data_IF_757273410717
#
_entry.id   IF_757273410717
#
_cell.length_a   1.000
_cell.length_b   1.000
_cell.length_c   1.000
_cell.angle_alpha   90.00
_cell.angle_beta   90.00
_cell.angle_gamma   90.00
#
_symmetry.space_group_name_H-M   'P 1'
#
loop_
_entity.id
_entity.type
_entity.pdbx_description
1 polymer ?
#
# COMPACT_ATOMS: atom_id res chain seq x y z
N UNK A 1 25.28 -9.99 -8.51
CA UNK A 1 23.63 -11.08 -7.97
C UNK A 1 23.59 -9.93 -6.92
N UNK A 2 22.39 -9.42 -6.48
CA UNK A 2 22.00 -9.30 -5.45
C UNK A 2 21.08 -10.38 -4.19
N UNK A 3 21.93 -10.54 -3.37
CA UNK A 3 21.29 -11.72 -2.56
C UNK A 3 19.77 -11.62 -2.28
N UNK A 4 18.70 -12.47 -2.47
CA UNK A 4 17.30 -12.61 -2.22
C UNK A 4 17.15 -12.02 -0.40
N UNK A 5 18.29 -11.86 0.27
CA UNK A 5 17.95 -11.02 1.38
C UNK A 5 18.00 -9.47 1.26
N UNK A 6 18.48 -9.22 0.01
CA UNK A 6 18.55 -7.84 -0.12
C UNK A 6 17.02 -7.02 -1.08
N UNK A 7 16.58 -8.09 -1.92
CA UNK A 7 15.42 -7.75 -2.24
C UNK A 7 14.67 -7.89 -1.26
N UNK A 8 14.25 -8.46 -0.32
CA UNK A 8 13.56 -8.61 0.70
C UNK A 8 14.11 -7.33 1.39
N UNK A 9 14.85 -6.61 1.50
CA UNK A 9 15.22 -5.80 2.18
C UNK A 9 14.73 -4.30 1.52
N UNK A 10 14.45 -4.42 0.60
CA UNK A 10 13.72 -2.90 -0.08
C UNK A 10 14.71 -2.64 -1.20
N UNK A 11 15.90 -3.49 -1.42
CA UNK A 11 17.05 -2.87 -2.53
C UNK A 11 16.08 -2.60 -3.86
N UNK A 12 14.76 -3.54 -3.90
CA UNK A 12 14.22 -3.28 -5.07
C UNK A 12 13.02 -2.02 -5.22
N UNK A 13 12.65 -1.13 -5.83
CA UNK A 13 11.96 -0.05 -6.14
C UNK A 13 10.33 -0.85 -6.41
N UNK A 14 9.57 -0.28 -5.87
CA UNK A 14 8.41 -0.48 -5.45
C UNK A 14 8.27 0.41 -7.29
N UNK A 15 7.04 -0.26 -8.12
CA UNK A 15 6.57 0.60 -9.50
C UNK A 15 5.36 0.39 -9.01
N UNK A 16 4.52 1.75 -9.18
CA UNK A 16 2.77 2.10 -8.38
C UNK A 16 1.93 2.49 -9.73
N UNK A 17 1.16 2.00 -10.51
CA UNK A 17 0.29 2.42 -12.08
C UNK A 17 -0.70 2.89 -11.75
N UNK A 18 -0.39 4.13 -11.72
CA UNK A 18 -1.71 5.06 -11.83
C UNK A 18 -2.88 4.55 -12.66
N UNK A 19 -4.01 4.33 -12.15
CA UNK A 19 -5.32 4.18 -13.75
C UNK A 19 -5.46 5.38 -14.07
N UNK A 20 -5.94 5.09 -15.78
CA UNK A 20 -6.17 6.06 -16.89
C UNK A 20 -7.15 7.13 -16.35
N UNK A 21 -8.44 6.92 -15.20
CA UNK A 21 -9.39 7.66 -14.74
C UNK A 21 -8.66 8.64 -14.40
N UNK A 22 -7.34 8.82 -14.02
CA UNK A 22 -6.85 10.04 -13.13
C UNK A 22 -6.51 11.46 -14.09
N UNK A 23 -6.46 10.97 -15.52
CA UNK A 23 -6.72 11.75 -16.83
C UNK A 23 -8.13 12.23 -17.47
N UNK A 24 -8.94 11.78 -16.92
CA UNK A 24 -10.04 12.22 -17.30
C UNK A 24 -10.67 13.63 -17.02
N UNK A 25 -10.89 14.30 -18.40
CA UNK A 25 -11.23 16.25 -18.25
C UNK A 25 -12.31 16.11 -16.84
N UNK A 26 -12.02 17.73 -16.57
CA UNK A 26 -13.48 17.75 -15.10
C UNK A 26 -14.58 17.93 -15.98
N UNK A 27 -15.63 17.57 -15.25
CA UNK A 27 -16.79 17.61 -16.33
C UNK A 27 -17.63 16.20 -17.12
N UNK A 28 -16.21 15.14 -17.08
CA UNK A 28 -16.89 13.92 -17.63
C UNK A 28 -16.77 12.49 -16.99
N UNK A 29 -17.98 12.08 -17.17
CA UNK A 29 -18.31 10.99 -15.76
C UNK A 29 -17.16 10.07 -16.07
N UNK A 30 -16.50 9.19 -15.27
CA UNK A 30 -15.67 8.12 -15.15
C UNK A 30 -15.88 6.96 -15.85
N UNK A 31 -17.36 6.73 -15.06
CA UNK A 31 -18.07 5.82 -16.54
C UNK A 31 -18.00 5.94 -18.19
N UNK A 32 -18.15 7.24 -18.67
CA UNK A 32 -18.31 7.46 -20.03
C UNK A 32 -16.83 7.29 -20.93
N UNK A 33 -16.16 7.55 -19.53
CA UNK A 33 -14.49 7.62 -19.83
C UNK A 33 -14.01 6.39 -20.34
N UNK A 34 -14.58 5.42 -19.38
CA UNK A 34 -13.73 3.57 -19.23
C UNK A 34 -14.56 2.80 -20.39
N UNK A 35 -16.07 3.64 -20.87
CA UNK A 35 -16.66 3.09 -21.82
C UNK A 35 -16.18 3.66 -23.35
N UNK A 36 -15.55 4.42 -23.42
CA UNK A 36 -14.77 4.78 -24.89
C UNK A 36 -13.61 4.07 -24.87
N UNK A 37 -12.68 3.53 -23.39
CA UNK A 37 -11.59 2.79 -23.37
C UNK A 37 -11.67 1.51 -23.98
N UNK A 38 -12.82 1.08 -23.62
CA UNK A 38 -13.33 -0.30 -23.86
C UNK A 38 -13.59 -0.17 -25.44
N UNK A 39 -13.21 0.69 -26.34
CA UNK A 39 -13.54 0.47 -27.49
C UNK A 39 -12.44 0.69 -28.53
N UNK A 40 -10.94 1.11 -27.31
CA UNK A 40 -9.89 0.62 -28.02
C UNK A 40 -8.98 -0.59 -27.98
N UNK A 41 -8.84 -1.08 -29.13
CA UNK A 41 -8.27 -2.54 -29.19
C UNK A 41 -6.76 -3.00 -27.66
N UNK A 42 -6.03 -1.78 -27.53
CA UNK A 42 -5.35 -1.56 -26.58
C UNK A 42 -5.55 -1.82 -25.04
N UNK A 43 -6.52 -1.13 -24.98
CA UNK A 43 -7.50 -1.22 -23.34
C UNK A 43 -8.59 -1.69 -23.37
N UNK A 44 -8.87 -2.44 -24.00
CA UNK A 44 -10.12 -2.99 -24.85
C UNK A 44 -9.71 -4.21 -23.38
N UNK A 45 -11.32 -4.57 -22.59
CA UNK A 45 -11.48 -5.30 -21.47
C UNK A 45 -12.65 -6.04 -22.09
N UNK A 46 -13.07 -6.88 -22.14
CA UNK A 46 -14.22 -7.69 -22.53
C UNK A 46 -14.23 -9.54 -21.90
N UNK A 47 -15.15 -9.08 -20.22
CA UNK A 47 -15.19 -10.77 -19.61
C UNK A 47 -15.53 -11.05 -20.27
N UNK A 48 -16.79 -11.40 -21.66
CA UNK A 48 -17.06 -12.95 -22.19
C UNK A 48 -15.80 -13.30 -23.08
N UNK A 49 -14.82 -12.79 -22.83
CA UNK A 49 -13.75 -13.26 -23.75
C UNK A 49 -12.45 -13.37 -23.15
N UNK A 50 -12.16 -12.84 -21.83
CA UNK A 50 -10.83 -12.39 -21.25
C UNK A 50 -11.72 -12.50 -19.91
N UNK A 51 -10.96 -13.73 -19.32
CA UNK A 51 -11.60 -13.89 -17.73
C UNK A 51 -10.47 -12.91 -16.78
N UNK A 52 -9.69 -12.83 -17.17
CA UNK A 52 -8.37 -11.90 -16.49
C UNK A 52 -8.84 -10.15 -17.06
N UNK A 53 -9.93 -9.60 -17.35
CA UNK A 53 -10.11 -8.45 -17.51
C UNK A 53 -10.60 -7.73 -16.27
N UNK A 54 -9.78 -6.58 -15.67
CA UNK A 54 -9.18 -5.66 -14.50
C UNK A 54 -10.34 -5.14 -14.44
N UNK A 55 -11.25 -4.55 -15.55
CA UNK A 55 -11.62 -2.89 -16.00
C UNK A 55 -13.15 -2.91 -16.07
N UNK A 56 -13.81 -4.30 -15.88
CA UNK A 56 -15.22 -4.29 -16.52
C UNK A 56 -15.96 -3.24 -16.34
N UNK A 57 -16.81 -2.95 -17.33
CA UNK A 57 -17.47 -1.83 -16.89
C UNK A 57 -18.77 -1.88 -16.27
N UNK A 58 -19.16 -1.07 -15.13
CA UNK A 58 -20.09 -0.76 -13.82
C UNK A 58 -21.15 -0.79 -14.51
N UNK A 59 -22.40 -1.34 -14.14
CA UNK A 59 -23.83 -1.00 -14.79
C UNK A 59 -24.10 0.09 -15.06
N UNK A 60 -24.31 1.46 -14.55
CA UNK A 60 -23.98 2.78 -14.72
C UNK A 60 -23.47 3.64 -14.30
N UNK A 61 -23.07 4.64 -14.14
CA UNK A 61 -22.52 5.96 -12.74
C UNK A 61 -22.23 6.80 -13.22
N UNK A 62 -22.79 7.89 -12.89
CA UNK A 62 -22.82 9.27 -12.87
C UNK A 62 -21.88 10.09 -12.17
N UNK A 63 -20.40 9.60 -11.44
CA UNK A 63 -19.70 10.24 -11.19
C UNK A 63 -19.11 11.04 -12.20
N UNK A 64 -18.96 12.86 -12.13
CA UNK A 64 -17.81 13.20 -13.28
C UNK A 64 -16.67 13.27 -12.19
N UNK A 65 -15.29 13.30 -13.27
CA UNK A 65 -14.08 13.44 -12.55
C UNK A 65 -14.15 15.40 -12.36
N UNK A 66 -13.39 15.95 -11.62
CA UNK A 66 -13.67 17.13 -11.02
C UNK A 66 -12.92 17.23 -10.01
N UNK A 67 -12.79 18.40 -9.35
CA UNK A 67 -11.88 18.52 -8.33
C UNK A 67 -12.36 17.98 -6.75
N UNK A 68 -11.07 16.95 -5.95
CA UNK A 68 -12.11 16.77 -4.94
C UNK A 68 -11.85 18.25 -3.72
N UNK A 69 -12.92 18.12 -3.31
CA UNK A 69 -13.45 19.26 -2.39
C UNK A 69 -12.54 19.19 -0.92
N UNK A 70 -11.96 18.19 -0.41
CA UNK A 70 -10.89 18.54 0.51
C UNK A 70 -9.13 19.19 0.00
N UNK A 71 -8.93 18.66 -1.19
CA UNK A 71 -7.55 18.61 -1.51
C UNK A 71 -7.49 19.61 -2.76
N UNK A 72 -9.01 20.18 -3.37
CA UNK A 72 -8.68 20.87 -4.07
C UNK A 72 -7.99 20.83 -5.58
N UNK A 73 -7.65 19.35 -5.62
CA UNK A 73 -6.85 18.74 -6.20
C UNK A 73 -7.52 17.54 -7.36
N UNK A 74 -7.42 17.91 -8.87
CA UNK A 74 -8.15 16.58 -9.41
C UNK A 74 -8.41 15.11 -8.72
N UNK A 75 -9.64 14.25 -8.29
CA UNK A 75 -9.90 12.74 -8.00
C UNK A 75 -8.61 12.25 -8.77
N UNK A 76 -8.00 11.13 -7.26
CA UNK A 76 -7.21 10.09 -7.99
C UNK A 76 -8.15 8.71 -7.63
N UNK A 77 -7.87 8.03 -8.06
CA UNK A 77 -8.28 6.77 -8.16
C UNK A 77 -7.22 5.26 -7.76
N UNK A 78 -7.94 4.44 -7.53
CA UNK A 78 -6.65 2.97 -7.33
C UNK A 78 -7.20 2.11 -8.48
N UNK A 79 -8.16 2.51 -8.62
CA UNK A 79 -8.41 1.17 -10.28
C UNK A 79 -9.07 2.56 -11.17
N UNK A 80 -9.04 1.60 -12.36
CA UNK A 80 -10.03 2.29 -13.52
C UNK A 80 -11.69 1.77 -13.24
N UNK A 81 -12.15 2.16 -11.71
CA UNK A 81 -13.08 1.41 -11.72
C UNK A 81 -14.63 1.73 -12.48
N UNK A 82 -14.36 2.98 -13.15
CA UNK A 82 -15.68 3.56 -13.66
C UNK A 82 -16.81 3.99 -12.92
N UNK A 83 -16.73 4.04 -11.81
CA UNK A 83 -17.85 4.18 -10.84
C UNK A 83 -17.08 5.35 -9.26
N UNK A 84 -16.36 5.55 -9.35
CA UNK A 84 -15.69 6.58 -8.68
C UNK A 84 -15.65 5.79 -7.19
N UNK A 85 -15.59 4.64 -7.11
CA UNK A 85 -15.76 4.21 -5.62
C UNK A 85 -14.29 3.74 -5.07
N UNK A 86 -13.05 3.64 -5.69
CA UNK A 86 -11.38 3.84 -5.10
C UNK A 86 -10.88 5.34 -5.43
N UNK A 87 -12.13 6.34 -5.06
CA UNK A 87 -11.43 7.46 -4.87
C UNK A 87 -10.68 8.07 -3.29
N UNK A 88 -9.73 8.54 -3.58
CA UNK A 88 -8.72 8.95 -2.53
C UNK A 88 -7.94 10.01 -2.51
N UNK A 89 -7.63 11.00 -1.44
CA UNK A 89 -7.26 12.05 -1.23
C UNK A 89 -5.80 12.18 -1.32
N UNK A 90 -5.15 11.13 -0.36
CA UNK A 90 -3.60 10.87 -0.12
C UNK A 90 -3.52 9.35 -0.25
N UNK A 91 -2.57 8.93 -0.85
CA UNK A 91 -1.51 7.45 -1.02
C UNK A 91 -0.27 7.49 -0.15
N UNK A 92 -0.38 5.70 0.50
CA UNK A 92 0.69 5.34 1.19
C UNK A 92 1.10 4.29 0.56
N UNK A 93 1.92 3.90 -0.59
CA UNK A 93 2.62 3.02 -0.43
C UNK A 93 3.63 2.43 0.71
N UNK A 94 3.32 1.19 0.88
CA UNK A 94 4.08 0.59 2.39
C UNK A 94 4.18 -0.84 1.94
N UNK A 95 5.34 -1.01 1.86
CA UNK A 95 6.52 -2.61 1.35
C UNK A 95 6.65 -2.98 2.82
N UNK A 96 6.48 -4.30 3.05
CA UNK A 96 6.62 -5.29 4.34
C UNK A 96 7.72 -5.46 4.04
N UNK A 97 8.34 -5.45 4.85
CA UNK A 97 10.28 -6.47 5.11
C UNK A 97 10.28 -7.25 6.47
N UNK A 98 11.46 -7.68 6.35
CA UNK A 98 11.87 -8.70 6.96
C UNK A 98 13.57 -8.50 6.96
N UNK A 99 14.25 -8.93 8.55
CA UNK A 99 15.85 -8.68 8.20
C UNK A 99 15.91 -9.50 8.96
N UNK A 100 17.33 -10.31 8.79
CA UNK A 100 17.94 -11.08 9.61
C UNK A 100 19.55 -10.74 9.63
N UNK A 101 19.69 -10.07 10.93
CA UNK A 101 21.33 -9.53 10.99
C UNK A 101 22.44 -10.46 10.97
N UNK A 102 22.08 -12.06 11.33
CA UNK A 102 23.00 -12.87 11.06
C UNK A 102 23.31 -13.26 9.71
N UNK A 103 22.36 -13.44 9.23
CA UNK A 103 22.18 -13.60 7.23
C UNK A 103 22.75 -12.74 6.66
N UNK A 104 22.65 -11.38 7.17
CA UNK A 104 22.87 -10.17 6.44
C UNK A 104 24.45 -10.81 6.77
N UNK A 105 25.36 -10.94 7.41
CA UNK A 105 26.66 -10.76 7.58
C UNK A 105 27.15 -12.02 7.16
N UNK A 106 26.69 -12.84 7.11
CA UNK A 106 27.10 -14.68 6.69
C UNK A 106 27.03 -13.83 5.24
N UNK A 107 26.57 -13.33 4.27
CA UNK A 107 26.49 -12.93 3.12
C UNK A 107 27.39 -11.80 2.52
N UNK A 108 27.79 -11.23 4.23
CA UNK A 108 29.34 -10.35 3.50
C UNK A 108 30.79 -10.98 3.60
N UNK A 109 30.87 -12.67 4.05
CA UNK A 109 31.42 -13.19 4.60
C UNK A 109 31.83 -14.75 3.36
N UNK A 110 31.07 -14.84 2.05
CA UNK A 110 31.34 -15.27 1.02
C UNK A 110 30.80 -17.06 1.84
N UNK A 111 30.37 -17.03 2.69
CA UNK A 111 29.97 -18.32 3.17
C UNK A 111 28.42 -18.46 2.36
N UNK A 112 28.13 -20.27 1.63
CA UNK A 112 26.82 -20.30 1.51
C UNK A 112 25.46 -20.10 2.50
N UNK A 113 24.75 -19.18 1.62
CA UNK A 113 23.38 -18.80 2.59
C UNK A 113 22.78 -20.00 2.40
N UNK A 114 22.38 -20.43 3.80
CA UNK A 114 20.84 -21.36 3.75
C UNK A 114 19.81 -21.32 4.53
N UNK A 115 18.70 -20.87 3.29
CA UNK A 115 17.74 -20.04 3.61
C UNK A 115 16.92 -20.76 4.48
N UNK A 116 17.20 -21.80 4.84
CA UNK A 116 16.46 -22.75 5.89
C UNK A 116 16.88 -22.27 7.60
N UNK A 117 17.78 -21.66 7.61
CA UNK A 117 18.25 -20.69 9.04
C UNK A 117 17.82 -19.59 9.14
N UNK A 118 16.82 -18.69 7.56
CA UNK A 118 16.90 -17.39 7.95
C UNK A 118 15.75 -17.03 9.09
N UNK A 119 16.27 -16.32 9.81
CA UNK A 119 15.34 -15.98 10.96
C UNK A 119 15.12 -14.31 11.26
N UNK A 120 14.03 -13.48 10.53
CA UNK A 120 14.10 -12.04 10.69
C UNK A 120 13.92 -11.49 11.81
N UNK A 121 14.91 -10.81 12.65
CA UNK A 121 14.80 -9.88 13.51
C UNK A 121 14.35 -8.26 13.95
N UNK A 122 14.10 -8.26 12.79
CA UNK A 122 13.34 -6.78 12.26
C UNK A 122 12.54 -6.67 11.45
N UNK A 123 11.75 -6.22 11.51
CA UNK A 123 10.23 -6.28 10.80
C UNK A 123 9.85 -4.68 10.20
N UNK A 124 9.83 -4.21 9.16
CA UNK A 124 9.56 -3.26 8.35
C UNK A 124 9.05 -2.70 8.07
N UNK A 125 8.46 -1.41 7.65
CA UNK A 125 7.67 -0.84 6.59
C UNK A 125 8.07 0.29 6.15
N UNK A 126 8.68 0.27 4.49
CA UNK A 126 9.71 1.08 3.73
C UNK A 126 10.81 1.39 4.15
N UNK A 127 11.49 -0.29 4.63
CA UNK A 127 12.90 -0.58 5.20
C UNK A 127 12.80 0.36 6.60
N UNK A 128 11.91 0.80 7.35
CA UNK A 128 11.69 1.46 8.30
C UNK A 128 11.19 0.25 9.54
N UNK A 129 12.10 0.20 10.80
CA UNK A 129 11.10 -0.26 11.52
C UNK A 129 10.47 0.86 12.77
N UNK A 130 9.89 1.21 13.95
CA UNK A 130 9.18 1.95 14.39
C UNK A 130 10.96 1.80 15.72
N UNK A 131 10.74 3.30 16.17
CA UNK A 131 9.90 4.57 16.11
C UNK A 131 10.37 5.46 14.44
N UNK A 132 11.11 4.67 13.73
CA UNK A 132 11.46 5.91 12.44
C UNK A 132 10.64 5.62 11.76
N UNK A 133 9.53 4.74 11.64
CA UNK A 133 8.33 4.96 10.67
C UNK A 133 7.39 5.90 10.61
N UNK A 134 7.41 6.82 12.10
CA UNK A 134 6.67 7.85 12.37
C UNK A 134 7.72 9.68 11.75
N UNK A 135 8.71 9.01 11.45
CA UNK A 135 9.44 9.99 10.68
C UNK A 135 8.67 10.43 9.32
N UNK A 136 8.41 11.80 8.83
CA UNK A 136 8.07 12.00 7.91
C UNK A 136 9.20 12.60 6.60
N UNK A 137 8.68 11.86 5.37
CA UNK A 137 9.74 12.24 4.43
C UNK A 137 10.88 11.27 4.38
N UNK A 138 12.24 11.57 3.44
CA UNK A 138 13.12 10.27 3.07
C UNK A 138 14.32 10.19 4.16
N UNK A 139 14.38 9.29 4.48
CA UNK A 139 15.67 9.01 5.62
C UNK A 139 16.72 8.98 4.59
N UNK A 140 18.07 9.75 5.17
CA UNK A 140 19.79 9.14 4.35
C UNK A 140 20.22 8.49 5.27
N UNK A 141 20.96 7.44 4.81
CA UNK A 141 22.15 6.97 5.63
C UNK A 141 23.78 7.64 5.58
N UNK A 142 24.82 7.06 5.73
CA UNK A 142 25.94 7.31 5.13
C UNK A 142 25.99 5.60 4.37
N UNK A 143 26.87 6.24 2.97
CA UNK A 143 27.21 5.13 2.08
C UNK A 143 28.38 4.98 2.04
N UNK A 144 28.65 3.60 1.33
CA UNK A 144 30.25 3.35 1.50
C UNK A 144 31.45 4.12 0.84
N UNK A 145 30.74 5.62 0.22
CA UNK A 145 31.62 6.54 -0.05
C UNK A 145 32.09 8.02 0.89
N UNK A 146 31.44 7.55 2.06
CA UNK A 146 31.49 8.18 2.99
C UNK A 146 30.04 9.42 3.12
N UNK A 147 29.51 9.82 1.88
CA UNK A 147 28.53 10.45 1.91
C UNK A 147 26.86 10.04 2.32
N UNK A 148 26.13 11.06 2.43
CA UNK A 148 24.81 10.68 2.71
C UNK A 148 23.95 10.34 1.37
N UNK A 149 23.20 9.19 1.81
CA UNK A 149 22.45 9.09 0.61
C UNK A 149 20.97 8.25 1.11
N UNK A 150 20.01 8.58 0.69
CA UNK A 150 18.43 8.31 0.62
C UNK A 150 18.68 7.00 0.47
N UNK A 151 18.21 5.69 1.38
CA UNK A 151 17.86 4.49 1.53
C UNK A 151 16.75 4.28 1.27
N UNK A 152 15.92 4.90 2.67
CA UNK A 152 14.45 4.71 2.32
C UNK A 152 13.64 6.29 2.13
N UNK A 153 13.03 5.80 0.96
CA UNK A 153 12.81 7.85 0.15
C UNK A 153 11.35 7.78 0.42
N UNK A 154 10.56 6.46 0.73
CA UNK A 154 9.32 6.75 1.24
C UNK A 154 8.83 6.75 2.47
N UNK A 155 7.91 7.47 3.35
CA UNK A 155 7.52 7.28 4.25
C UNK A 155 6.61 5.92 5.09
N UNK A 156 6.66 6.04 6.34
CA UNK A 156 5.32 4.99 6.20
C UNK A 156 3.96 5.68 7.18
N UNK A 157 4.69 6.79 7.72
CA UNK A 157 3.65 7.59 8.55
C UNK A 157 2.34 7.95 7.49
N UNK A 158 1.21 7.71 8.02
CA UNK A 158 0.04 7.91 7.14
C UNK A 158 -0.43 9.13 7.87
N UNK A 159 -0.89 10.19 7.14
CA UNK A 159 -1.63 11.81 7.26
C UNK A 159 -2.76 11.57 6.39
N UNK A 160 -3.95 11.30 7.17
CA UNK A 160 -5.18 11.69 6.58
C UNK A 160 -5.81 13.18 6.76
N UNK A 161 -6.23 14.01 5.87
CA UNK A 161 -6.57 15.20 5.53
C UNK A 161 -8.00 14.98 6.36
N UNK A 162 -8.36 15.79 7.53
CA UNK A 162 -9.65 16.14 7.86
C UNK A 162 -11.00 15.46 7.20
N UNK A 163 -11.59 14.37 7.31
CA UNK A 163 -13.00 14.18 6.63
C UNK A 163 -12.32 13.43 4.85
N UNK A 164 -10.99 13.04 4.55
CA UNK A 164 -10.65 12.27 3.79
C UNK A 164 -10.50 10.70 3.82
N UNK A 165 -9.75 10.18 2.60
CA UNK A 165 -9.58 8.73 2.65
C UNK A 165 -7.78 8.42 2.74
N UNK A 166 -7.77 7.58 2.88
CA UNK A 166 -5.79 7.36 2.41
C UNK A 166 -6.11 6.00 1.97
N UNK A 167 -5.79 5.82 0.94
CA UNK A 167 -5.22 4.79 0.00
C UNK A 167 -3.90 4.03 0.64
N UNK A 168 -4.09 3.09 0.98
CA UNK A 168 -2.75 2.32 1.63
C UNK A 168 -2.21 1.36 0.57
N UNK A 169 -1.30 1.57 -0.46
CA UNK A 169 -0.91 0.20 -1.35
C UNK A 169 0.02 -0.42 -0.72
N UNK A 170 -0.26 -1.37 -0.29
CA UNK A 170 0.75 -2.94 0.94
C UNK A 170 1.34 -3.89 -0.03
N UNK A 171 1.92 -4.63 -0.38
CA UNK A 171 2.97 -5.33 -0.52
C UNK A 171 4.20 -5.89 0.45
N UNK A 172 4.00 -7.61 0.07
CA UNK A 172 5.08 -8.04 1.54
C UNK A 172 5.88 -8.38 0.76
N UNK A 173 7.57 -8.46 1.17
CA UNK A 173 8.53 -9.11 0.47
C UNK A 173 8.81 -10.29 1.21
N UNK A 174 8.35 -10.23 2.54
CA UNK A 174 8.68 -11.63 3.55
C UNK A 174 9.30 -12.97 2.95
N UNK A 175 10.34 -13.25 3.22
CA UNK A 175 10.28 -14.32 2.47
C UNK A 175 10.24 -15.60 3.75
N UNK A 176 10.41 -15.68 5.20
CA UNK A 176 10.51 -16.40 6.45
C UNK A 176 8.67 -15.75 6.94
N UNK A 177 8.35 -15.24 6.69
CA UNK A 177 7.08 -15.20 7.53
C UNK A 177 5.97 -14.47 6.79
N UNK A 178 4.36 -14.86 7.48
CA UNK A 178 3.78 -14.11 7.57
C UNK A 178 3.01 -12.98 7.90
N UNK A 179 2.99 -11.67 7.57
CA UNK A 179 3.09 -10.74 8.21
C UNK A 179 1.41 -10.26 8.05
N UNK A 180 1.26 -9.65 9.95
CA UNK A 180 -0.27 -9.40 9.78
C UNK A 180 -0.21 -7.91 10.00
N UNK A 181 -1.37 -6.94 9.81
CA UNK A 181 -1.23 -5.60 10.04
C UNK A 181 -2.51 -5.41 10.63
N UNK A 182 -3.23 -5.04 11.61
CA UNK A 182 -4.24 -4.50 12.21
C UNK A 182 -4.20 -2.81 12.38
N UNK A 183 -5.34 -2.20 12.51
CA UNK A 183 -5.60 -0.71 12.41
C UNK A 183 -7.14 -0.85 13.19
N UNK A 184 -6.78 -0.96 14.37
CA UNK A 184 -7.80 -0.84 15.69
C UNK A 184 -8.49 0.40 15.26
N UNK A 185 -8.34 1.22 14.95
CA UNK A 185 -9.20 3.07 14.67
C UNK A 185 -10.10 2.94 13.16
N UNK A 186 -9.55 3.15 12.59
CA UNK A 186 -9.91 3.10 11.41
C UNK A 186 -10.23 1.94 10.57
N UNK A 187 -11.31 1.11 10.44
CA UNK A 187 -11.60 0.23 9.62
C UNK A 187 -10.68 -0.23 8.30
N UNK A 188 -10.35 -0.73 7.95
CA UNK A 188 -9.66 -1.19 6.56
C UNK A 188 -10.36 -1.82 5.29
N UNK A 189 -10.86 -0.99 4.35
CA UNK A 189 -11.80 -1.38 3.21
C UNK A 189 -10.99 -2.12 2.50
N UNK A 190 -10.48 -3.77 1.99
CA UNK A 190 -10.08 -3.75 1.17
C UNK A 190 -10.74 -3.89 -0.10
N UNK A 191 -10.45 -3.49 -1.03
CA UNK A 191 -10.67 -3.08 -2.32
C UNK A 191 -9.61 -4.04 -3.44
N UNK A 192 -8.46 -4.09 -3.54
CA UNK A 192 -8.04 -5.18 -4.26
C UNK A 192 -7.17 -5.95 -3.79
N UNK A 193 -6.54 -7.36 -4.64
CA UNK A 193 -5.97 -8.11 -3.88
C UNK A 193 -5.04 -8.42 -5.19
N UNK A 194 -3.44 -8.73 -5.13
CA UNK A 194 -2.80 -8.58 -6.17
C UNK A 194 -3.06 -8.07 -7.38
N UNK A 195 -3.01 -6.79 -6.86
CA UNK A 195 -3.47 -5.50 -8.35
C UNK A 195 -4.24 -5.78 -9.20
N UNK A 196 -5.95 -6.72 -8.29
CA UNK A 196 -6.89 -6.81 -9.33
C UNK A 196 -7.90 -6.10 -8.25
N UNK A 197 -8.84 -5.49 -8.82
CA UNK A 197 -10.13 -4.81 -8.12
C UNK A 197 -10.67 -5.88 -7.72
N UNK A 198 -11.27 -5.70 -6.47
CA UNK A 198 -12.45 -6.39 -6.05
C UNK A 198 -13.87 -6.31 -6.64
N UNK A 199 -13.87 -6.59 -7.70
CA UNK A 199 -15.43 -6.71 -8.41
C UNK A 199 -15.16 -7.62 -9.44
N UNK A 200 -16.95 -8.29 -9.51
CA UNK A 200 -17.22 -9.49 -10.11
C UNK A 200 -17.86 -9.30 -11.46
N UNK A 201 -17.95 -9.84 -12.60
CA UNK A 201 -18.39 -9.96 -14.19
C UNK A 201 -19.37 -8.39 -14.02
N UNK A 202 -20.87 -8.67 -13.06
CA UNK A 202 -21.50 -8.01 -13.31
C UNK A 202 -21.09 -6.59 -12.95
N UNK A 203 -20.12 -6.34 -12.26
CA UNK A 203 -19.83 -5.00 -11.65
C UNK A 203 -19.76 -4.65 -10.37
N UNK A 204 -20.55 -5.73 -9.61
CA UNK A 204 -20.66 -5.59 -8.35
C UNK A 204 -19.55 -5.74 -7.15
N UNK A 205 -19.44 -4.63 -6.06
CA UNK A 205 -18.24 -4.42 -5.67
C UNK A 205 -17.87 -5.52 -4.76
N UNK A 206 -16.81 -6.60 -4.73
CA UNK A 206 -17.22 -7.66 -3.55
C UNK A 206 -15.83 -6.77 -2.35
N UNK A 207 -16.04 -6.06 -2.43
CA UNK A 207 -15.28 -5.00 -1.04
C UNK A 207 -15.24 -5.15 0.07
N UNK A 208 -14.97 -5.65 1.26
CA UNK A 208 -15.25 -5.73 2.28
C UNK A 208 -14.35 -4.78 3.55
N UNK A 209 -14.80 -4.90 5.11
CA UNK A 209 -14.16 -3.93 6.03
C UNK A 209 -13.20 -5.10 6.43
N UNK A 210 -12.03 -5.14 7.18
CA UNK A 210 -11.52 -5.63 8.06
C UNK A 210 -10.53 -5.14 9.40
N UNK A 211 -10.34 -5.30 10.06
CA UNK A 211 -9.88 -4.60 11.03
C UNK A 211 -8.11 -5.24 11.02
N UNK A 212 -8.10 -6.37 10.43
CA UNK A 212 -6.70 -6.71 10.11
C UNK A 212 -6.60 -7.69 8.69
N UNK A 213 -5.27 -7.36 8.19
CA UNK A 213 -5.04 -8.07 6.96
C UNK A 213 -4.05 -8.97 6.77
N UNK A 214 -3.51 -10.44 6.55
CA UNK A 214 -2.34 -11.11 6.43
C UNK A 214 -1.75 -11.37 5.21
N UNK A 215 -1.11 -11.17 4.99
CA UNK A 215 -0.37 -10.94 3.88
C UNK A 215 1.22 -12.07 3.81
N UNK A 216 1.60 -12.80 2.95
CA UNK A 216 2.97 -13.64 2.76
C UNK A 216 3.79 -12.67 1.43
N UNK A 217 4.99 -13.36 1.73
CA UNK A 217 5.96 -12.95 0.42
C UNK A 217 5.26 -12.79 -1.06
N UNK A 218 5.30 -11.75 -1.68
CA UNK A 218 5.00 -12.31 -3.36
C UNK A 218 3.47 -11.38 -3.00
N UNK A 219 2.56 -11.69 -2.14
CA UNK A 219 1.17 -10.68 -1.91
C UNK A 219 1.24 -9.24 -1.93
N UNK A 220 0.22 -8.59 -2.51
CA UNK A 220 -0.45 -7.40 -1.98
C UNK A 220 -1.70 -6.80 -2.23
N UNK A 221 -2.22 -5.94 -1.20
CA UNK A 221 -3.31 -5.78 -1.08
C UNK A 221 -3.78 -3.76 -1.22
N UNK A 222 -4.84 -3.36 -1.82
CA UNK A 222 -5.09 -2.14 -1.64
C UNK A 222 -6.29 -1.75 -0.78
N UNK A 223 -5.76 -1.28 0.47
CA UNK A 223 -6.81 -0.77 1.37
C UNK A 223 -7.06 0.43 1.34
N UNK A 224 -8.56 0.89 1.32
CA UNK A 224 -8.86 2.30 1.94
C UNK A 224 -9.37 2.76 3.13
N UNK A 225 -7.86 3.34 3.89
CA UNK A 225 -8.88 4.19 5.35
C UNK A 225 -9.71 5.08 5.18
N UNK A 226 -11.02 4.92 5.44
CA UNK A 226 -12.12 6.21 5.28
C UNK A 226 -11.96 7.33 6.46
N UNK A 227 -11.77 7.99 7.19
CA UNK A 227 -11.72 9.16 7.94
C UNK A 227 -12.88 10.03 7.51
N UNK A 228 -13.98 9.76 6.58
CA UNK A 228 -14.78 10.34 6.18
C UNK A 228 -15.80 11.11 7.19
N UNK A 229 -16.19 10.56 8.51
CA UNK A 229 -17.00 10.92 9.70
C UNK A 229 -15.82 11.54 10.99
N UNK A 230 -16.37 12.62 10.44
CA UNK A 230 -15.38 13.44 11.34
C UNK A 230 -15.99 13.48 12.87
N UNK A 231 -17.25 12.99 12.95
CA UNK A 231 -17.37 12.71 14.56
C UNK A 231 -16.36 11.42 15.15
N UNK A 232 -16.78 10.73 14.41
CA UNK A 232 -15.73 9.53 14.91
C UNK A 232 -13.85 9.57 14.45
N UNK A 233 -13.77 10.60 13.76
CA UNK A 233 -12.31 10.61 13.26
C UNK A 233 -12.14 12.07 13.39
N UNK A 234 -12.11 12.53 14.87
CA UNK A 234 -11.96 14.22 14.62
C UNK A 234 -10.65 14.56 13.91
N UNK A 235 -10.10 15.68 13.68
CA UNK A 235 -8.56 16.16 12.87
C UNK A 235 -7.71 16.12 14.85
N UNK A 236 -6.55 15.73 14.69
CA UNK A 236 -5.60 15.96 15.98
C UNK A 236 -6.14 14.61 15.88
N UNK A 237 -6.79 13.33 15.49
CA UNK A 237 -6.75 11.92 16.29
C UNK A 237 -5.72 11.81 15.64
N UNK A 238 -5.10 10.47 16.49
CA UNK A 238 -3.38 9.46 16.10
C UNK A 238 -4.07 7.96 16.29
N UNK A 239 -4.01 7.01 15.28
CA UNK A 239 -4.61 5.80 15.22
C UNK A 239 -2.73 4.87 15.41
N UNK A 240 -3.13 3.76 15.22
CA UNK A 240 -1.91 2.89 14.57
C UNK A 240 -2.09 1.63 13.75
N UNK A 241 -1.62 1.49 12.84
CA UNK A 241 -1.16 0.58 11.76
C UNK A 241 -0.49 -0.34 12.24
N UNK A 242 -0.14 -1.68 12.84
CA UNK A 242 0.78 -2.22 14.05
C UNK A 242 0.31 -3.74 13.16
N UNK A 243 1.37 -4.62 13.49
CA UNK A 243 0.81 -6.36 13.72
C UNK A 243 1.03 -6.86 15.33
N UNK A 244 -0.16 -7.16 15.35
CA UNK A 244 -0.74 -7.71 16.75
C UNK A 244 0.49 -9.14 16.93
N UNK A 245 1.62 -9.44 15.72
CA UNK A 245 2.65 -10.36 16.09
C UNK A 245 3.40 -10.04 17.00
N UNK A 246 3.25 -10.15 18.53
CA UNK A 246 3.86 -9.44 19.38
C UNK A 246 5.72 -9.41 19.25
N UNK A 247 6.32 -10.66 18.84
CA UNK A 247 7.61 -10.71 18.65
C UNK A 247 8.05 -9.80 17.66
N UNK A 248 7.19 -9.39 16.38
CA UNK A 248 7.19 -8.35 15.12
C UNK A 248 7.40 -7.13 15.68
N UNK A 249 6.83 -7.04 16.94
CA UNK A 249 6.62 -5.38 18.05
C UNK A 249 8.18 -5.09 18.48
N UNK A 250 9.11 -5.28 17.87
CA UNK A 250 10.37 -5.35 18.62
C UNK A 250 11.54 -5.24 17.36
N UNK A 251 12.43 -4.45 17.78
CA UNK A 251 13.61 -4.61 17.36
C UNK A 251 14.65 -5.04 17.81
N UNK A 252 14.87 -6.50 17.48
CA UNK A 252 15.83 -7.63 17.93
C UNK A 252 15.24 -7.43 19.85
N UNK A 253 16.30 -7.05 20.13
CA UNK A 253 16.32 -7.54 21.70
C UNK A 253 15.31 -5.81 22.35
N UNK A 254 14.83 -5.06 21.66
CA UNK A 254 14.84 -3.93 22.19
C UNK A 254 13.05 -3.70 21.80
N UNK A 255 12.36 -3.79 22.85
CA UNK A 255 10.64 -3.57 22.88
C UNK A 255 9.91 -2.49 22.17
N UNK A 256 9.11 -2.37 21.76
CA UNK A 256 7.93 -0.73 21.07
C UNK A 256 9.01 -0.61 19.74
N UNK A 257 9.29 -1.61 18.77
CA UNK A 257 9.85 -1.40 18.11
C UNK A 257 8.96 -2.05 16.80
N UNK A 258 9.60 -2.52 15.40
CA UNK A 258 9.49 -3.55 14.10
C UNK A 258 8.06 -2.88 13.72
N UNK A 259 7.28 -3.32 13.57
CA UNK A 259 5.79 -3.20 12.37
C UNK A 259 5.23 -2.45 12.47
N UNK A 260 5.59 -1.21 12.97
CA UNK A 260 4.15 -0.32 13.31
C UNK A 260 4.43 0.98 12.83
N UNK A 261 3.30 1.46 12.73
CA UNK A 261 3.30 3.02 12.04
C UNK A 261 1.88 4.03 12.82
N UNK A 262 2.35 5.26 12.51
CA UNK A 262 0.87 6.13 12.95
C UNK A 262 0.19 6.63 11.74
N UNK A 263 -1.23 6.84 12.02
CA UNK A 263 -2.14 7.54 11.61
C UNK A 263 -3.02 8.43 11.71
N UNK A 264 -2.41 9.54 11.17
CA UNK A 264 -3.12 10.97 11.75
C UNK A 264 -4.01 11.21 10.98
N UNK A 265 -5.22 12.39 11.64
CA UNK A 265 -5.84 12.98 11.16
C UNK A 265 -5.52 14.35 11.30
N UNK A 266 -5.48 14.70 9.86
CA UNK A 266 -4.64 16.43 10.15
C UNK A 266 -5.71 17.13 9.37
#
# INVERSE_FOLDING_TARGET
>A
ITPPEHLQMGMVGQLYVRPRQNRVPSGTTVYSALQAQQSDLRTACNPSADILCTTNLPPSNSFAQGNDPITNQPYKFAYNDGDGSTAYEVEYPLQIHGFDPNFHFVGMTFNPEAFVDMKDKYFLLNGRSYPDTVQPGPLATQSSDGLMHYSQPLPSIINIPAGGKALLRISDLDVTEYQTLASLGIPMKVIGINAKLLRDQEGNNMYYNTNSITLGGGESLDVILDASNTNLYPKGSVFYLYTPNLDHLSNDAENFGGLMTEVHIN
#
